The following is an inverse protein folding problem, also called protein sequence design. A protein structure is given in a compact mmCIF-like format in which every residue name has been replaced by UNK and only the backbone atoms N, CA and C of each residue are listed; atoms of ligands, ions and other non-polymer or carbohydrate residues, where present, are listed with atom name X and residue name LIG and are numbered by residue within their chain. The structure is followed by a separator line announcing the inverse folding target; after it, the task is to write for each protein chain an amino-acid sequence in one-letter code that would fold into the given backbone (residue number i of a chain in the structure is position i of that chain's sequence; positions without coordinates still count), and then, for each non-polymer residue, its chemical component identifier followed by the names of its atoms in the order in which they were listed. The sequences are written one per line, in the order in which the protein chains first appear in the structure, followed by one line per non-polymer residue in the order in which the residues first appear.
data_IF_837606329861
#
_entry.id   IF_837606329861
#
_cell.length_a   1.000
_cell.length_b   1.000
_cell.length_c   1.000
_cell.angle_alpha   90.00
_cell.angle_beta   90.00
_cell.angle_gamma   90.00
#
_symmetry.space_group_name_H-M   'P 1'
#
loop_
_entity.id
_entity.type
_entity.pdbx_description
1 polymer ?
#
# COMPACT_ATOMS: atom_id res chain seq x y z
N UNK A 1 -2.72 -24.30 12.02
CA UNK A 1 -2.65 -23.64 10.41
C UNK A 1 -2.13 -21.94 10.99
N UNK A 2 -2.18 -21.43 9.60
CA UNK A 2 -1.90 -19.76 10.18
C UNK A 2 -3.27 -18.88 10.10
N UNK A 3 -4.23 -19.33 9.62
CA UNK A 3 -5.65 -19.14 9.33
C UNK A 3 -6.03 -18.91 11.47
N UNK A 4 -5.27 -19.66 12.01
CA UNK A 4 -5.71 -19.91 13.58
C UNK A 4 -4.70 -18.98 14.64
N UNK A 5 -3.75 -18.17 14.20
CA UNK A 5 -3.12 -17.74 14.91
C UNK A 5 -2.57 -16.45 13.93
N UNK A 6 -2.22 -16.20 12.96
CA UNK A 6 -2.29 -15.17 12.09
C UNK A 6 -3.08 -14.05 12.52
N UNK A 7 -3.21 -12.89 12.69
CA UNK A 7 -4.04 -11.85 13.01
C UNK A 7 -4.27 -11.06 11.22
N UNK A 8 -2.68 -9.96 11.46
CA UNK A 8 -2.97 -9.75 9.87
C UNK A 8 -1.62 -10.21 9.30
N UNK A 9 -1.28 -9.69 8.44
CA UNK A 9 -0.39 -9.83 7.21
C UNK A 9 0.17 -8.63 6.72
N UNK A 10 1.56 -8.18 6.73
CA UNK A 10 1.77 -6.61 6.06
C UNK A 10 3.12 -6.52 4.79
N UNK A 11 2.39 -6.37 4.41
CA UNK A 11 3.08 -6.24 2.98
C UNK A 11 4.36 -5.42 2.39
N UNK A 12 5.44 -5.22 2.62
CA UNK A 12 6.06 -3.96 2.82
C UNK A 12 7.74 -4.46 1.72
N UNK A 13 7.20 -5.09 0.69
CA UNK A 13 7.88 -5.47 -0.27
C UNK A 13 8.03 -3.99 -1.63
N UNK A 14 8.84 -3.16 -2.17
CA UNK A 14 8.91 -2.20 -2.97
C UNK A 14 8.39 -0.90 -2.44
N UNK A 15 8.47 -0.24 -0.84
CA UNK A 15 7.59 0.27 0.10
C UNK A 15 8.10 1.90 -0.66
N UNK A 16 9.19 1.80 -1.19
CA UNK A 16 9.47 3.72 -1.79
C UNK A 16 10.37 3.38 -3.00
N UNK A 17 8.79 3.99 -4.21
CA UNK A 17 9.79 4.37 -5.54
C UNK A 17 8.94 5.50 -5.86
N UNK A 18 8.22 6.41 -5.47
CA UNK A 18 8.18 7.90 -5.84
C UNK A 18 7.12 8.50 -4.12
N UNK A 19 6.77 9.87 -3.85
CA UNK A 19 6.44 10.56 -3.11
C UNK A 19 4.97 10.31 -2.58
N UNK A 20 4.38 9.08 -3.43
CA UNK A 20 2.79 9.27 -3.51
C UNK A 20 2.23 8.10 -2.51
N UNK A 21 1.40 8.29 -1.36
CA UNK A 21 0.99 7.00 -1.08
C UNK A 21 0.18 6.33 -1.41
N UNK A 22 0.03 5.44 -2.00
CA UNK A 22 -0.73 4.55 -2.59
C UNK A 22 -1.32 2.85 -1.78
N UNK A 23 -2.17 3.64 -0.80
CA UNK A 23 -2.51 2.46 0.31
C UNK A 23 -3.43 1.27 -0.15
N UNK A 24 -3.04 0.12 -0.01
CA UNK A 24 -3.93 -1.14 -0.51
C UNK A 24 -4.50 -2.02 1.15
N UNK A 25 -5.32 -2.08 1.07
CA UNK A 25 -5.78 -3.35 2.05
C UNK A 25 -6.88 -4.03 2.06
N UNK A 26 -7.28 -5.07 2.99
CA UNK A 26 -8.33 -5.06 3.44
C UNK A 26 -9.48 -4.94 3.99
N UNK A 27 -10.44 -4.53 3.86
CA UNK A 27 -11.44 -3.68 4.29
C UNK A 27 -11.62 -3.26 6.04
N UNK A 28 -11.22 -4.88 6.68
CA UNK A 28 -11.11 -4.99 8.26
C UNK A 28 -10.24 -4.17 8.71
N UNK A 29 -8.92 -3.44 7.95
CA UNK A 29 -7.92 -2.77 8.33
C UNK A 29 -7.93 -1.23 7.66
N UNK A 30 -9.63 -0.69 7.00
CA UNK A 30 -9.25 0.58 6.38
C UNK A 30 -9.32 1.45 7.83
N UNK A 31 -9.78 1.26 8.71
CA UNK A 31 -9.90 2.23 9.79
C UNK A 31 -8.35 2.23 10.75
N UNK A 32 -7.64 1.44 11.13
CA UNK A 32 -6.54 1.34 11.26
C UNK A 32 -5.33 2.11 10.45
N UNK A 33 -5.31 1.40 9.30
CA UNK A 33 -4.51 2.26 8.06
C UNK A 33 -4.96 3.62 8.41
N UNK A 34 -5.97 4.52 8.20
CA UNK A 34 -6.37 5.78 8.39
C UNK A 34 -5.74 6.59 9.77
N UNK A 35 -6.09 5.72 10.95
CA UNK A 35 -5.73 6.14 12.46
C UNK A 35 -4.33 6.32 11.93
N UNK A 36 -3.45 5.16 11.84
CA UNK A 36 -1.75 5.12 11.98
C UNK A 36 -1.45 6.23 11.12
N UNK A 37 -1.67 6.18 9.52
CA UNK A 37 -0.99 7.28 8.82
C UNK A 37 -1.63 8.65 9.00
N UNK A 38 -2.33 9.17 10.11
CA UNK A 38 -2.55 10.53 10.52
C UNK A 38 -1.86 10.62 11.86
N UNK A 39 -1.16 9.52 12.33
CA UNK A 39 0.06 9.45 13.72
C UNK A 39 1.20 9.28 12.89
N UNK A 40 1.59 9.17 11.92
CA UNK A 40 3.17 9.30 11.08
C UNK A 40 3.65 10.75 10.44
N UNK A 41 4.52 11.78 10.86
CA UNK A 41 4.63 12.69 9.98
C UNK A 41 4.86 12.43 8.63
N UNK A 42 5.19 13.18 8.04
CA UNK A 42 5.74 12.77 6.65
C UNK A 42 7.39 13.61 6.70
N UNK A 43 7.72 12.24 6.08
CA UNK A 43 9.07 12.61 5.92
C UNK A 43 10.39 13.39 5.23
N UNK A 44 9.25 14.08 4.16
CA UNK A 44 9.49 15.24 3.23
C UNK A 44 9.24 16.69 3.61
N UNK A 45 7.99 16.68 4.78
CA UNK A 45 7.60 17.95 5.46
C UNK A 45 7.16 17.54 6.85
N UNK A 46 8.08 17.75 7.55
CA UNK A 46 7.31 17.73 8.75
C UNK A 46 6.49 18.37 9.32
N UNK A 47 5.81 19.85 8.97
CA UNK A 47 4.81 20.03 9.11
C UNK A 47 3.30 19.89 9.12
N UNK A 48 3.23 18.58 8.30
CA UNK A 48 2.48 17.67 8.08
C UNK A 48 2.20 15.88 8.19
N UNK A 49 1.36 15.50 8.14
CA UNK A 49 1.27 14.06 8.48
C UNK A 49 1.13 13.19 6.81
N UNK A 50 1.48 11.92 6.70
CA UNK A 50 1.43 11.58 6.00
C UNK A 50 -0.21 10.79 5.34
N UNK A 51 -1.07 11.08 6.48
CA UNK A 51 -2.52 11.62 5.86
C UNK A 51 -2.55 12.50 5.02
N UNK A 52 -1.81 13.62 5.83
CA UNK A 52 -2.14 15.16 4.97
C UNK A 52 -1.67 15.34 3.60
N UNK A 53 -0.15 14.53 3.67
CA UNK A 53 0.29 14.85 2.55
C UNK A 53 -0.49 13.58 1.39
N UNK A 54 -1.06 12.56 1.75
CA UNK A 54 -1.95 11.55 0.80
C UNK A 54 -3.28 12.53 0.32
N UNK A 55 -4.13 12.94 1.03
CA UNK A 55 -5.35 13.54 0.86
C UNK A 55 -4.90 14.79 -0.09
N UNK A 56 -3.71 15.77 0.34
CA UNK A 56 -3.56 16.56 -0.87
C UNK A 56 -3.08 16.44 -2.17
N UNK A 57 -2.52 14.72 -2.16
CA UNK A 57 -1.72 14.34 -3.56
C UNK A 57 -3.04 14.07 -4.30
N UNK A 58 -3.63 13.84 -4.04
CA UNK A 58 -5.35 12.86 -4.36
C UNK A 58 -6.88 13.52 -4.36
N UNK A 59 -7.02 13.91 -5.78
CA UNK A 59 -8.47 14.48 -5.70
C UNK A 59 -9.09 13.58 -4.99
N UNK A 60 -9.20 12.52 -4.95
CA UNK A 60 -10.48 11.53 -4.63
C UNK A 60 -9.54 10.47 -3.67
N UNK A 61 -9.28 10.25 -2.46
CA UNK A 61 -7.77 9.91 -1.81
C UNK A 61 -9.29 8.52 -1.27
N UNK A 62 -8.63 7.52 -1.94
CA UNK A 62 -9.68 5.97 -1.84
C UNK A 62 -8.43 4.94 -1.83
N UNK A 63 -8.59 4.34 -0.59
CA UNK A 63 -7.96 3.29 -0.39
C UNK A 63 -8.07 1.47 -1.41
N UNK A 64 -6.99 1.76 -2.11
CA UNK A 64 -7.52 0.57 -3.06
C UNK A 64 -7.54 -0.87 -2.14
N UNK A 65 -8.14 -1.55 -2.94
CA UNK A 65 -8.28 -3.49 -2.64
C UNK A 65 -7.49 -3.91 -3.00
N UNK A 66 -6.95 -5.07 -2.18
CA UNK A 66 -6.40 -6.41 -2.56
C UNK A 66 -7.42 -7.30 -2.76
N UNK A 67 -6.85 -7.17 -4.35
CA UNK A 67 -7.84 -8.31 -5.36
C UNK A 67 -7.21 -8.69 -6.80
N UNK A 68 -5.65 -8.15 -6.54
CA UNK A 68 -5.19 -9.02 -7.41
C UNK A 68 -4.19 -9.54 -7.22
N UNK A 69 -3.71 -10.76 -7.98
CA UNK A 69 -2.32 -11.88 -7.33
C UNK A 69 -1.06 -11.59 -7.84
N UNK A 70 -0.89 -10.49 -7.39
CA UNK A 70 0.19 -9.43 -7.81
C UNK A 70 1.55 -9.66 -7.10
N UNK A 71 0.99 -9.63 -5.56
CA UNK A 71 2.28 -10.07 -4.68
C UNK A 71 1.80 -11.12 -3.66
N UNK A 72 2.79 -11.23 -2.40
CA UNK A 72 2.66 -12.61 -1.66
C UNK A 72 1.56 -12.34 -0.75
N UNK A 73 0.61 -11.25 -0.90
CA UNK A 73 -0.53 -10.77 0.04
C UNK A 73 -1.48 -11.73 -0.72
N UNK A 74 -1.21 -12.27 -1.60
CA UNK A 74 -2.73 -13.01 -2.38
C UNK A 74 -2.45 -14.26 -1.52
N UNK A 75 -1.66 -15.25 -1.27
CA UNK A 75 -1.87 -16.12 -0.49
C UNK A 75 -2.19 -16.09 0.99
N UNK A 76 -2.16 -15.00 1.83
CA UNK A 76 -2.94 -14.49 2.76
C UNK A 76 -4.65 -14.36 2.81
N UNK A 77 -4.72 -13.35 1.50
CA UNK A 77 -6.23 -12.74 1.40
C UNK A 77 -6.91 -13.59 0.86
N UNK A 78 -6.69 -14.21 -0.68
CA UNK A 78 -7.48 -15.09 -0.95
C UNK A 78 -7.18 -16.84 -0.91
N UNK A 79 -6.43 -17.32 -0.08
CA UNK A 79 -5.91 -18.22 -0.28
C UNK A 79 -6.41 -18.80 1.61
N UNK A 80 -5.84 -18.59 2.85
CA UNK A 80 -6.11 -18.75 3.88
C UNK A 80 -6.93 -17.52 4.91
N UNK A 81 -7.62 -16.36 3.95
CA UNK A 81 -8.38 -15.49 4.65
C UNK A 81 -8.06 -14.34 5.85
N UNK A 82 -6.71 -13.88 5.89
CA UNK A 82 -5.86 -13.01 6.75
C UNK A 82 -5.85 -12.13 6.02
N UNK A 83 -6.25 -10.92 7.07
CA UNK A 83 -6.30 -9.56 6.67
C UNK A 83 -5.03 -8.92 6.17
N UNK A 84 -4.52 -8.68 5.31
CA UNK A 84 -3.59 -7.68 4.67
C UNK A 84 -3.87 -6.55 4.25
N UNK A 85 -2.70 -5.73 4.38
CA UNK A 85 -2.11 -4.43 3.48
C UNK A 85 -0.81 -4.36 2.96
N UNK A 86 -1.08 -3.82 1.89
CA UNK A 86 0.06 -3.15 1.32
C UNK A 86 0.56 -2.09 1.00
N UNK A 87 2.04 -1.33 1.64
CA UNK A 87 2.10 0.01 1.93
C UNK A 87 3.48 0.34 0.77
N UNK A 88 3.52 1.07 -0.17
CA UNK A 88 3.81 1.37 -0.91
C UNK A 88 3.70 3.30 -1.37
N UNK A 89 4.79 3.92 -1.55
CA UNK A 89 4.97 4.72 -1.80
C UNK A 89 5.57 5.44 -2.94
N UNK A 90 4.81 5.55 -4.00
CA UNK A 90 4.61 5.59 -5.61
C UNK A 90 4.76 7.10 -6.09
N UNK A 91 5.14 7.27 -7.79
CA UNK A 91 5.12 7.91 -8.47
C UNK A 91 3.30 8.63 -8.84
N UNK A 92 2.68 8.35 -7.95
CA UNK A 92 1.15 8.96 -8.40
C UNK A 92 0.01 8.34 -9.79
N UNK A 93 -0.98 8.97 -9.56
CA UNK A 93 -2.02 8.27 -10.69
C UNK A 93 -1.31 8.55 -11.82
N UNK A 94 -0.90 7.54 -12.61
CA UNK A 94 -0.44 7.88 -14.06
C UNK A 94 1.06 6.97 -14.55
N UNK A 95 1.77 6.92 -13.37
CA UNK A 95 3.23 6.14 -13.46
C UNK A 95 2.65 4.72 -13.38
N UNK A 96 2.57 3.53 -14.67
CA UNK A 96 2.49 2.36 -14.00
C UNK A 96 3.83 1.94 -13.34
N UNK A 97 3.67 1.31 -11.90
CA UNK A 97 5.18 1.06 -11.71
C UNK A 97 4.99 0.08 -12.10
N UNK A 98 6.42 0.03 -13.31
CA UNK A 98 7.61 -0.89 -14.78
C UNK A 98 8.75 -1.25 -14.01
N UNK A 99 8.33 -1.57 -12.33
CA UNK A 99 9.65 -2.01 -11.69
C UNK A 99 9.83 -3.64 -11.64
N UNK A 100 8.57 -4.67 -12.22
CA UNK A 100 8.23 -6.06 -12.66
C UNK A 100 8.68 -6.52 -13.50
N UNK A 101 9.17 -6.13 -14.79
CA UNK A 101 9.32 -6.91 -15.99
C UNK A 101 11.01 -6.40 -16.36
N UNK A 102 11.84 -7.24 -16.15
CA UNK A 102 12.93 -7.84 -16.35
C UNK A 102 12.90 -7.48 -17.48
N UNK A 103 12.84 -6.78 -18.69
CA UNK A 103 13.31 -6.50 -20.11
C UNK A 103 13.49 -5.37 -20.45
N UNK A 104 14.96 -4.69 -20.07
CA UNK A 104 15.54 -3.72 -20.70
C UNK A 104 15.48 -4.19 -22.54
N UNK A 105 14.37 -3.65 -23.10
CA UNK A 105 14.99 -3.57 -24.57
C UNK A 105 15.52 -2.17 -25.10
N UNK A 106 16.21 -2.20 -25.06
CA UNK A 106 16.65 -0.74 -25.82
C UNK A 106 16.26 -0.46 -26.94
N UNK A 107 15.51 0.42 -27.33
CA UNK A 107 15.68 1.75 -28.91
C UNK A 107 15.99 2.74 -28.92
#
# INVERSE_FOLDING_TARGET
MLSSRAVAYLNIDVSVVGPVLLPSTTPQLDELLLETIKLVQDPDNSSQTVYDAWVKSNASPKIQRLGNGGSDYAAFVQHVGIPSTNLIFGEGRGALLVLYSCGFSYV
#
